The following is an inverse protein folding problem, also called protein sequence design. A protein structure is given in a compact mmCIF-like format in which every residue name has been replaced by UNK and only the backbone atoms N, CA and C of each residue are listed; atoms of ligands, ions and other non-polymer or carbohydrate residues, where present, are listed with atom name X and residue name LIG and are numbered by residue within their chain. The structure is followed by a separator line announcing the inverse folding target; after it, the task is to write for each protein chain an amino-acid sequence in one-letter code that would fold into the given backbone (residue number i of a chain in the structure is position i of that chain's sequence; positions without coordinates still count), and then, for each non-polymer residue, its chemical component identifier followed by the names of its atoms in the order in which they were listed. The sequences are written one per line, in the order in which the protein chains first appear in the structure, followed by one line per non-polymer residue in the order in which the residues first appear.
data_IF_332288779667
#
_entry.id   IF_332288779667
#
_cell.length_a   1.000
_cell.length_b   1.000
_cell.length_c   1.000
_cell.angle_alpha   90.00
_cell.angle_beta   90.00
_cell.angle_gamma   90.00
#
_symmetry.space_group_name_H-M   'P 1'
#
loop_
_entity.id
_entity.type
_entity.pdbx_description
1 polymer ?
#
# COMPACT_ATOMS: atom_id res chain seq x y z
N UNK A 1 -12.41 9.19 8.05
CA UNK A 1 -12.05 9.83 6.30
C UNK A 1 -11.18 10.71 6.55
N UNK A 2 -10.68 11.58 7.83
CA UNK A 2 -9.02 11.65 8.10
C UNK A 2 -7.86 11.08 7.46
N UNK A 3 -7.66 9.72 7.29
CA UNK A 3 -6.84 8.86 6.93
C UNK A 3 -6.27 8.89 6.07
N UNK A 4 -7.63 8.88 4.91
CA UNK A 4 -7.43 9.04 3.51
C UNK A 4 -6.85 10.41 2.93
N UNK A 5 -7.51 11.36 3.23
CA UNK A 5 -7.36 12.31 2.72
C UNK A 5 -6.15 13.36 3.53
N UNK A 6 -5.61 13.09 4.60
CA UNK A 6 -4.16 12.81 4.80
C UNK A 6 -2.99 12.71 3.80
N UNK A 7 -3.29 11.02 3.58
CA UNK A 7 -2.50 10.57 2.87
C UNK A 7 -2.42 11.24 1.09
N UNK A 8 -4.17 11.46 0.95
CA UNK A 8 -4.18 12.27 -0.39
C UNK A 8 -3.44 13.37 -0.71
N UNK A 9 -3.58 14.40 0.76
CA UNK A 9 -2.71 15.87 0.31
C UNK A 9 -1.14 15.73 0.71
N UNK A 10 -0.76 14.32 1.10
CA UNK A 10 0.65 14.63 0.95
C UNK A 10 1.65 13.60 0.23
N UNK A 11 0.57 13.01 -0.81
CA UNK A 11 0.88 11.90 -1.12
C UNK A 11 0.43 12.29 -3.02
N UNK A 12 -0.28 13.00 -3.53
CA UNK A 12 -0.85 13.69 -4.56
C UNK A 12 -1.37 12.51 -5.69
N UNK A 13 -0.72 11.45 -5.67
CA UNK A 13 -1.35 10.36 -6.72
C UNK A 13 -2.09 9.54 -6.55
N UNK A 14 -2.10 8.64 -5.26
CA UNK A 14 -3.14 7.45 -4.99
C UNK A 14 -3.08 7.23 -3.73
N UNK A 15 -3.82 6.96 -3.28
CA UNK A 15 -4.11 6.72 -1.59
C UNK A 15 -3.99 5.08 -1.49
N UNK A 16 -4.52 4.11 -2.69
CA UNK A 16 -4.54 2.80 -3.23
C UNK A 16 -3.47 2.77 -4.03
N UNK A 17 -2.38 1.50 -3.93
CA UNK A 17 -1.68 1.18 -4.74
C UNK A 17 -1.34 -0.51 -4.68
N UNK A 18 -1.07 -0.96 -6.32
CA UNK A 18 -0.49 -2.22 -6.30
C UNK A 18 0.51 -2.48 -5.33
N UNK A 19 0.78 -4.08 -4.85
CA UNK A 19 1.95 -4.40 -4.79
C UNK A 19 2.58 -5.32 -6.34
N UNK A 20 3.68 -5.28 -6.21
CA UNK A 20 4.49 -5.57 -7.79
C UNK A 20 5.38 -6.12 -6.94
N UNK A 21 5.63 -7.69 -7.42
CA UNK A 21 7.09 -8.51 -7.02
C UNK A 21 7.74 -7.57 -5.46
N UNK A 22 6.77 -7.43 -4.56
CA UNK A 22 6.95 -7.13 -3.51
C UNK A 22 7.32 -5.85 -3.49
N UNK A 23 7.14 -4.76 -4.07
CA UNK A 23 7.14 -3.52 -3.99
C UNK A 23 6.30 -2.66 -4.11
N UNK A 24 5.71 -1.53 -3.19
CA UNK A 24 4.67 -1.16 -3.33
C UNK A 24 4.72 0.32 -4.38
N UNK A 25 3.86 0.00 -5.50
CA UNK A 25 3.98 0.82 -6.90
C UNK A 25 3.63 2.52 -6.38
N UNK A 26 3.72 2.76 -5.36
CA UNK A 26 3.20 4.37 -4.96
C UNK A 26 4.49 5.27 -4.20
N UNK A 27 5.65 4.24 -3.54
CA UNK A 27 6.92 4.75 -2.79
C UNK A 27 7.90 4.43 -3.52
N UNK A 28 7.23 3.13 -4.31
CA UNK A 28 8.49 2.21 -4.90
C UNK A 28 10.08 1.56 -3.95
N UNK A 29 9.15 1.26 -2.92
CA UNK A 29 10.10 0.95 -1.88
C UNK A 29 9.46 -0.91 -1.78
N UNK A 30 10.63 -1.63 -1.05
CA UNK A 30 9.91 -3.17 -0.91
C UNK A 30 9.42 -3.13 0.29
N UNK A 31 8.30 -4.31 0.65
CA UNK A 31 7.52 -4.14 1.78
C UNK A 31 7.99 -5.69 1.83
N UNK A 32 7.45 -5.87 3.32
CA UNK A 32 8.20 -7.15 4.09
C UNK A 32 7.00 -7.98 3.88
N UNK A 33 7.69 -9.43 3.61
CA UNK A 33 7.56 -10.89 3.13
C UNK A 33 5.77 -10.79 3.67
N UNK A 34 5.74 -10.54 5.46
CA UNK A 34 4.81 -10.35 6.05
C UNK A 34 3.41 -9.52 5.37
N UNK A 35 3.76 -8.31 5.33
CA UNK A 35 2.73 -7.71 4.11
C UNK A 35 2.32 -8.04 3.10
N UNK A 36 3.54 -8.82 1.92
CA UNK A 36 2.71 -9.32 0.35
C UNK A 36 2.17 -10.76 0.97
N UNK A 37 2.25 -11.52 2.10
CA UNK A 37 1.04 -12.32 2.90
C UNK A 37 -0.07 -11.63 2.80
N UNK A 38 -0.32 -10.75 3.26
CA UNK A 38 -1.19 -9.95 4.21
C UNK A 38 -1.96 -9.67 2.78
N UNK A 39 -1.59 -9.00 2.33
CA UNK A 39 -1.84 -8.22 1.09
C UNK A 39 -2.64 -9.28 -0.19
N UNK A 40 -1.37 -10.53 -0.02
CA UNK A 40 -2.11 -11.83 -1.25
C UNK A 40 -3.07 -12.50 -0.78
N UNK A 41 -3.52 -12.42 0.82
CA UNK A 41 -4.78 -13.51 1.93
C UNK A 41 -6.10 -12.40 1.69
N UNK A 42 -6.01 -11.58 1.19
CA UNK A 42 -7.22 -10.03 0.96
C UNK A 42 -7.99 -10.42 2.79
N UNK A 43 -7.11 -10.32 3.39
CA UNK A 43 -8.21 -10.31 4.94
C UNK A 43 -7.65 -9.02 5.64
N UNK A 44 -8.05 -7.77 4.83
CA UNK A 44 -8.48 -6.90 5.84
C UNK A 44 -7.42 -5.64 4.69
N UNK A 45 -7.62 -4.08 5.51
CA UNK A 45 -6.73 -3.44 4.75
C UNK A 45 -5.47 -2.91 4.97
N UNK A 46 -4.82 -3.60 4.09
CA UNK A 46 -3.04 -3.96 4.36
C UNK A 46 -2.30 -1.85 3.72
N UNK A 47 -1.50 -1.47 4.50
CA UNK A 47 -0.79 -0.29 4.01
C UNK A 47 0.53 -0.21 4.18
N UNK A 48 0.95 0.07 3.16
CA UNK A 48 2.51 -0.08 3.15
C UNK A 48 3.52 0.59 4.46
N UNK A 49 4.00 0.27 5.03
CA UNK A 49 5.18 0.30 6.20
C UNK A 49 5.70 1.59 6.05
N UNK A 50 6.01 1.69 4.80
CA UNK A 50 7.29 2.86 4.43
C UNK A 50 6.28 4.70 3.95
N UNK A 51 5.02 4.20 3.52
CA UNK A 51 4.78 5.38 2.93
C UNK A 51 2.98 5.64 3.35
N UNK A 52 2.39 4.57 4.18
CA UNK A 52 1.02 4.38 4.85
C UNK A 52 -0.21 3.99 3.52
N UNK A 53 0.74 4.41 2.60
CA UNK A 53 -1.16 4.07 1.06
C UNK A 53 -1.04 2.63 1.28
N UNK A 54 -2.42 2.55 0.98
CA UNK A 54 -3.50 0.99 1.13
C UNK A 54 -2.55 0.45 0.11
N UNK A 55 -2.34 -0.82 0.30
CA UNK A 55 -1.83 -1.79 -0.90
C UNK A 55 -2.70 -2.43 -1.03
N UNK A 56 -2.68 -3.14 -2.47
CA UNK A 56 -3.78 -4.13 -3.16
C UNK A 56 -2.81 -5.28 -3.82
N UNK A 57 -3.15 -6.61 -3.85
CA UNK A 57 -2.43 -7.07 -4.79
C UNK A 57 -2.52 -7.09 -6.46
N UNK A 58 -1.57 -6.59 -7.12
CA UNK A 58 -1.74 -6.26 -8.59
C UNK A 58 -0.99 -7.56 -9.05
N UNK A 59 -2.07 -8.25 -9.92
CA UNK A 59 -1.91 -8.92 -10.87
C UNK A 59 0.04 -8.92 -11.95
#
# INVERSE_FOLDING_TARGET
MERYERLFASKGDAAVVAVEHGVCTGCHMKVTTATVVQVKSGNGIVSCEQCGRILYAGE
#
